data_IF_339590298734
#
_entry.id   IF_339590298734
#
_cell.length_a   1.000
_cell.length_b   1.000
_cell.length_c   1.000
_cell.angle_alpha   90.00
_cell.angle_beta   90.00
_cell.angle_gamma   90.00
#
_symmetry.space_group_name_H-M   'P 1'
#
loop_
_entity.id
_entity.type
_entity.pdbx_description
1 polymer ?
#
# COMPACT_ATOMS: atom_id res chain seq x y z
N UNK A 1 5.31 1.67 -7.89
CA UNK A 1 4.15 2.05 -7.51
C UNK A 1 4.61 3.63 -7.04
N UNK A 2 5.18 4.23 -6.24
CA UNK A 2 4.89 5.51 -6.05
C UNK A 2 5.55 6.43 -7.07
N UNK A 3 6.57 5.77 -7.97
CA UNK A 3 7.06 6.81 -9.15
C UNK A 3 5.75 6.83 -10.23
N UNK A 4 5.15 5.74 -10.46
CA UNK A 4 4.22 5.66 -11.75
C UNK A 4 3.02 6.47 -10.95
N UNK A 5 2.60 6.53 -9.82
CA UNK A 5 1.51 7.33 -9.60
C UNK A 5 1.66 8.65 -9.14
N UNK A 6 3.21 9.43 -9.14
CA UNK A 6 3.87 10.40 -9.03
C UNK A 6 3.66 10.98 -10.54
N UNK A 7 3.81 10.65 -11.52
CA UNK A 7 4.21 10.91 -12.67
C UNK A 7 2.80 11.00 -13.74
N UNK A 8 1.80 10.40 -12.91
CA UNK A 8 0.52 10.24 -13.48
C UNK A 8 -0.45 11.05 -12.24
N UNK A 9 -0.17 11.94 -11.40
CA UNK A 9 -0.51 12.91 -10.60
C UNK A 9 -0.27 13.88 -10.71
N UNK A 10 0.93 14.07 -11.07
CA UNK A 10 1.64 15.40 -11.80
C UNK A 10 1.40 15.60 -12.92
N UNK A 11 0.59 14.90 -13.68
CA UNK A 11 -0.02 15.28 -15.00
C UNK A 11 -1.70 15.79 -14.79
N UNK A 12 -2.45 15.47 -13.62
CA UNK A 12 -3.64 15.49 -13.22
C UNK A 12 -3.67 16.65 -12.51
N UNK A 13 -2.57 17.09 -11.29
CA UNK A 13 -2.96 17.67 -10.22
C UNK A 13 -1.16 18.63 -10.26
N UNK A 14 -1.29 20.07 -10.96
CA UNK A 14 -0.23 20.55 -10.88
C UNK A 14 0.43 20.71 -9.88
N UNK A 15 -0.53 20.94 -8.62
CA UNK A 15 0.50 20.87 -6.94
C UNK A 15 0.70 19.87 -6.51
N UNK A 16 1.06 18.61 -7.17
CA UNK A 16 1.46 17.42 -6.60
C UNK A 16 3.07 17.89 -6.59
N UNK A 17 3.28 17.15 -5.13
CA UNK A 17 4.70 16.90 -4.65
C UNK A 17 4.80 15.59 -4.42
N UNK A 18 6.00 14.55 -5.57
CA UNK A 18 5.89 13.44 -5.28
C UNK A 18 7.45 13.16 -4.44
N UNK A 19 7.46 12.56 -3.08
CA UNK A 19 8.86 12.00 -2.33
C UNK A 19 9.43 10.87 -2.63
N UNK A 20 10.28 10.71 -2.58
CA UNK A 20 11.15 9.49 -2.18
C UNK A 20 11.76 9.07 -0.74
N UNK A 21 12.00 7.87 -0.42
CA UNK A 21 12.75 7.73 0.81
C UNK A 21 13.64 8.64 1.19
N UNK A 22 14.55 9.32 0.36
CA UNK A 22 16.36 9.94 0.60
C UNK A 22 15.89 11.16 0.94
N UNK A 23 14.21 11.39 0.49
CA UNK A 23 13.91 13.03 0.52
C UNK A 23 13.30 12.71 1.97
N UNK A 24 12.20 12.43 1.89
CA UNK A 24 11.43 12.26 3.07
C UNK A 24 11.65 10.62 3.90
N UNK A 25 11.73 10.05 5.03
CA UNK A 25 11.60 8.87 5.44
C UNK A 25 10.73 8.88 6.22
N UNK A 26 9.82 8.08 5.93
CA UNK A 26 8.41 7.76 7.01
C UNK A 26 8.57 7.48 8.22
N UNK A 27 9.89 6.87 8.47
CA UNK A 27 9.96 6.18 9.84
C UNK A 27 10.71 7.31 10.66
N UNK A 28 11.33 8.95 9.66
CA UNK A 28 11.74 9.44 10.70
C UNK A 28 10.48 10.58 11.29
N UNK A 29 9.82 10.60 12.07
CA UNK A 29 8.57 11.02 12.34
C UNK A 29 8.74 12.32 12.54
N UNK A 30 9.76 13.02 12.98
CA UNK A 30 10.04 14.85 13.27
C UNK A 30 10.31 15.15 11.66
N UNK A 31 10.92 14.49 10.79
CA UNK A 31 11.14 15.13 9.21
C UNK A 31 9.92 15.28 8.66
N UNK A 32 9.04 14.12 8.30
CA UNK A 32 8.30 13.57 8.11
C UNK A 32 7.06 14.65 8.52
N UNK A 33 7.00 14.99 9.67
CA UNK A 33 6.13 16.37 10.25
C UNK A 33 6.16 17.71 9.85
N UNK A 34 7.37 17.89 10.08
CA UNK A 34 8.01 19.34 9.09
C UNK A 34 7.86 19.35 7.96
N UNK A 35 7.83 18.70 7.03
CA UNK A 35 7.35 18.67 5.69
C UNK A 35 5.80 18.68 4.94
N UNK A 36 5.18 17.93 6.03
CA UNK A 36 4.04 18.13 5.51
C UNK A 36 3.04 19.42 6.57
N UNK A 37 4.12 19.77 7.54
CA UNK A 37 3.67 21.06 8.00
C UNK A 37 4.03 22.33 6.85
N UNK A 38 5.20 21.93 6.28
CA UNK A 38 5.72 22.72 5.00
C UNK A 38 5.06 23.21 4.54
N UNK A 39 4.25 21.90 3.62
CA UNK A 39 3.79 21.87 2.13
C UNK A 39 2.25 22.09 2.52
N UNK A 40 1.93 21.78 3.79
CA UNK A 40 -0.02 21.80 4.07
C UNK A 40 -0.76 21.42 2.92
N UNK A 41 -0.67 19.91 2.20
CA UNK A 41 -1.25 19.18 1.39
C UNK A 41 -2.71 18.97 2.08
N UNK A 42 -3.62 18.91 0.87
CA UNK A 42 -4.80 19.01 1.43
C UNK A 42 -5.01 17.17 1.17
N UNK A 43 -4.20 16.60 0.40
CA UNK A 43 -4.10 15.00 0.41
C UNK A 43 -2.55 14.32 0.10
N UNK A 44 -2.74 13.47 0.77
CA UNK A 44 -1.38 12.74 0.99
C UNK A 44 -1.87 11.36 0.56
N UNK A 45 -0.83 10.41 -0.08
CA UNK A 45 -0.90 9.11 -0.63
C UNK A 45 0.32 8.83 -0.08
N UNK A 46 0.47 7.64 1.08
CA UNK A 46 1.17 6.76 1.12
C UNK A 46 1.57 5.47 0.57
N UNK A 47 2.10 5.42 -0.17
CA UNK A 47 2.80 4.27 -1.27
C UNK A 47 4.09 3.57 -0.51
N UNK A 48 4.27 4.20 0.36
CA UNK A 48 6.24 3.59 1.39
C UNK A 48 5.51 2.54 2.22
N UNK A 49 6.76 1.68 1.41
CA UNK A 49 6.26 0.18 2.61
C UNK A 49 7.61 -0.25 1.98
N UNK A 50 8.33 -1.72 3.06
CA UNK A 50 8.57 -2.89 2.59
C UNK A 50 7.90 -3.80 1.89
N UNK A 51 8.16 -4.05 0.94
CA UNK A 51 7.21 -5.06 -0.04
C UNK A 51 7.60 -6.02 -0.36
N UNK A 52 8.88 -6.65 -0.18
CA UNK A 52 10.26 -7.75 -0.37
C UNK A 52 9.61 -8.25 0.76
N UNK A 53 8.61 -9.41 0.52
CA UNK A 53 7.94 -10.67 1.70
C UNK A 53 9.27 -11.34 2.36
N UNK A 54 10.12 -12.04 1.60
CA UNK A 54 11.43 -12.62 2.39
C UNK A 54 12.45 -11.86 3.25
N UNK A 55 12.33 -10.49 2.52
CA UNK A 55 13.09 -9.18 3.41
C UNK A 55 12.12 -8.90 4.78
N UNK A 56 10.59 -9.07 4.56
CA UNK A 56 10.03 -8.97 6.11
C UNK A 56 10.28 -10.24 6.86
N UNK A 57 10.08 -11.42 6.25
CA UNK A 57 10.61 -12.31 7.56
C UNK A 57 12.11 -12.34 7.69
N UNK A 58 13.31 -12.27 6.91
CA UNK A 58 14.49 -12.16 7.79
C UNK A 58 14.57 -10.85 8.78
N UNK A 59 13.56 -10.03 8.42
CA UNK A 59 13.96 -8.59 9.28
C UNK A 59 12.89 -8.07 9.74
N UNK A 60 12.24 -8.32 10.46
CA UNK A 60 10.60 -8.25 11.01
C UNK A 60 10.35 -6.57 11.67
N UNK A 61 11.94 -6.59 12.12
CA UNK A 61 11.94 -5.43 13.10
C UNK A 61 11.97 -3.89 11.67
N UNK A 62 12.10 -4.00 10.59
CA UNK A 62 12.77 -3.37 9.60
C UNK A 62 11.13 -2.94 9.19
N UNK A 63 10.80 -4.44 9.44
CA UNK A 63 8.95 -4.56 8.40
C UNK A 63 8.02 -3.56 9.22
N UNK A 64 8.07 -3.95 10.68
CA UNK A 64 7.21 -2.88 11.40
C UNK A 64 7.70 -1.32 11.37
N UNK A 65 8.70 -1.19 11.74
CA UNK A 65 9.13 0.26 11.38
C UNK A 65 8.65 1.23 10.30
N UNK A 66 8.74 -0.08 8.93
CA UNK A 66 8.54 0.72 8.05
C UNK A 66 6.98 1.02 7.59
N UNK A 67 6.28 -0.36 8.02
CA UNK A 67 4.94 -0.55 7.37
C UNK A 67 3.74 -0.30 8.50
N UNK A 68 4.36 -0.68 9.53
CA UNK A 68 3.03 0.06 10.65
C UNK A 68 3.72 1.52 11.46
N UNK A 69 5.01 1.72 11.66
CA UNK A 69 5.01 3.20 12.56
C UNK A 69 5.66 4.03 11.36
N UNK A 70 6.00 3.65 10.39
CA UNK A 70 5.72 5.01 9.19
C UNK A 70 4.68 5.32 8.43
N UNK A 71 3.79 4.28 8.83
CA UNK A 71 2.00 4.44 8.02
C UNK A 71 1.58 5.13 9.21
N UNK A 72 1.70 5.05 10.75
CA UNK A 72 1.22 5.80 12.03
C UNK A 72 1.58 7.39 11.63
N UNK A 73 3.05 7.48 11.75
CA UNK A 73 3.77 9.28 11.15
C UNK A 73 2.86 9.82 10.45
N UNK A 74 2.40 8.97 9.19
CA UNK A 74 1.95 9.44 8.03
C UNK A 74 0.68 10.24 8.96
N UNK A 75 0.04 9.23 8.67
CA UNK A 75 -1.76 9.36 9.85
C UNK A 75 -1.60 10.55 10.62
N UNK A 76 -0.72 10.54 11.38
CA UNK A 76 -0.27 11.92 12.61
C UNK A 76 -0.06 13.04 12.58
N UNK A 77 0.67 13.21 11.08
CA UNK A 77 1.12 14.41 10.34
C UNK A 77 -0.06 14.86 9.75
N UNK A 78 -0.90 14.06 8.68
CA UNK A 78 -2.03 14.03 8.36
C UNK A 78 -2.63 14.83 8.91
N UNK A 79 -2.82 14.10 10.46
CA UNK A 79 -4.19 14.68 11.21
C UNK A 79 -3.43 15.83 11.65
N UNK A 80 -2.51 16.59 12.36
CA UNK A 80 -2.04 17.80 12.50
C UNK A 80 -2.34 19.03 11.48
N UNK A 81 -2.30 18.72 10.30
CA UNK A 81 -2.25 20.06 9.76
C UNK A 81 -4.11 19.79 8.77
N UNK A 82 -4.66 18.65 9.50
CA UNK A 82 -5.86 18.58 8.68
C UNK A 82 -6.26 18.06 7.29
N UNK A 83 -4.57 17.32 6.78
CA UNK A 83 -4.90 16.37 5.67
C UNK A 83 -5.07 15.27 5.76
N UNK A 84 -6.15 14.58 4.35
CA UNK A 84 -6.64 13.77 4.07
C UNK A 84 -5.65 12.61 4.16
N UNK A 85 -5.72 11.03 4.19
CA UNK A 85 -4.71 10.12 3.62
C UNK A 85 -4.99 8.96 3.10
N UNK A 86 -4.56 8.79 1.67
CA UNK A 86 -4.63 7.60 1.20
C UNK A 86 -3.45 6.78 1.66
N UNK A 87 -3.83 5.53 2.59
CA UNK A 87 -2.87 4.48 2.57
C UNK A 87 -2.94 2.96 1.92
N UNK A 88 -1.95 3.01 1.18
CA UNK A 88 -1.64 1.69 0.05
C UNK A 88 -1.43 -0.27 1.20
N UNK A 89 -2.41 -0.69 0.75
CA UNK A 89 -1.74 -2.04 1.63
C UNK A 89 -2.30 -3.43 0.40
N UNK A 90 -2.24 -4.43 0.84
CA UNK A 90 -2.11 -5.62 0.23
C UNK A 90 -3.10 -6.52 0.35
N UNK A 91 -3.63 -7.67 -0.22
CA UNK A 91 -4.23 -8.47 0.08
C UNK A 91 -3.53 -9.66 1.12
N UNK A 92 -2.18 -9.41 0.97
CA UNK A 92 -1.51 -10.37 1.87
C UNK A 92 -1.86 -10.13 3.71
N UNK A 93 -2.73 -9.23 3.85
CA UNK A 93 -3.73 -9.12 4.75
C UNK A 93 -4.56 -10.34 5.38
N UNK A 94 -4.69 -10.95 4.12
CA UNK A 94 -6.04 -12.25 3.95
C UNK A 94 -5.32 -13.46 3.62
N UNK A 95 -5.73 -14.81 4.09
CA UNK A 95 -5.36 -15.91 3.69
C UNK A 95 -4.84 -16.92 4.57
N UNK A 96 -5.29 -16.96 6.14
CA UNK A 96 -5.29 -17.75 7.12
C UNK A 96 -6.57 -17.62 8.05
N UNK A 97 -7.91 -18.00 6.86
CA UNK A 97 -8.52 -18.64 6.89
C UNK A 97 -9.05 -19.55 5.73
N UNK A 98 -9.31 -21.18 5.77
CA UNK A 98 -9.99 -21.40 4.78
C UNK A 98 -11.41 -21.02 4.28
N UNK A 99 -11.84 -20.57 3.71
CA UNK A 99 -13.18 -20.25 3.22
C UNK A 99 -13.48 -20.62 1.71
N UNK A 100 -14.74 -20.70 1.47
CA UNK A 100 -15.18 -20.74 0.12
C UNK A 100 -15.75 -18.93 -0.11
N UNK A 101 -15.33 -18.95 -1.22
CA UNK A 101 -15.54 -17.03 -2.18
C UNK A 101 -14.69 -16.22 -1.76
N UNK A 102 -14.56 -15.00 -2.07
CA UNK A 102 -13.83 -14.01 -2.43
C UNK A 102 -13.84 -13.32 -1.09
N UNK A 103 -13.19 -12.48 -0.96
CA UNK A 103 -13.03 -11.56 0.04
C UNK A 103 -13.92 -10.30 -0.04
N UNK A 104 -14.29 -9.41 1.22
CA UNK A 104 -14.79 -8.12 0.75
C UNK A 104 -13.64 -7.06 1.48
N UNK A 105 -14.46 -5.57 1.82
CA UNK A 105 -13.48 -5.11 2.71
C UNK A 105 -14.06 -4.70 3.90
N UNK A 106 -15.02 -5.85 4.60
CA UNK A 106 -15.90 -6.25 5.84
C UNK A 106 -15.39 -7.21 6.29
N UNK A 107 -14.07 -8.01 5.38
CA UNK A 107 -13.77 -9.02 6.23
C UNK A 107 -12.72 -8.47 6.90
N UNK A 108 -11.92 -9.65 8.20
CA UNK A 108 -11.24 -9.15 9.15
C UNK A 108 -10.15 -9.68 8.27
N UNK A 109 -8.83 -9.00 8.65
CA UNK A 109 -7.41 -9.59 7.79
C UNK A 109 -6.60 -10.62 8.90
N UNK A 110 -6.43 -11.51 8.47
CA UNK A 110 -5.99 -12.82 8.50
C UNK A 110 -4.14 -12.85 7.99
N UNK A 111 -3.21 -12.49 8.26
CA UNK A 111 -2.09 -12.81 7.54
C UNK A 111 -1.29 -13.74 7.67
N UNK A 112 -0.58 -14.24 7.02
CA UNK A 112 -0.28 -15.50 6.87
C UNK A 112 1.53 -15.23 6.94
N UNK A 113 1.62 -14.07 7.01
CA UNK A 113 3.28 -13.98 6.66
C UNK A 113 3.43 -12.18 7.47
N UNK A 114 5.01 -12.52 7.86
CA UNK A 114 5.40 -11.27 8.12
C UNK A 114 4.74 -10.09 7.50
N UNK A 115 5.45 -10.12 6.29
CA UNK A 115 4.55 -9.14 5.15
C UNK A 115 3.08 -8.59 5.39
N UNK A 116 2.64 -9.62 5.09
CA UNK A 116 0.76 -9.08 5.67
C UNK A 116 0.57 -8.72 7.04
N UNK A 117 1.83 -9.19 7.96
CA UNK A 117 0.75 -8.99 9.39
C UNK A 117 1.42 -7.63 9.67
N UNK A 118 2.63 -7.05 9.19
CA UNK A 118 3.26 -5.50 9.18
C UNK A 118 2.10 -4.05 8.63
N UNK A 119 1.95 -5.02 7.16
CA UNK A 119 0.92 -4.26 6.64
C UNK A 119 -0.44 -4.51 6.95
N UNK A 120 -1.43 -5.62 7.86
CA UNK A 120 -2.67 -5.38 8.47
C UNK A 120 -2.33 -4.29 9.82
N UNK A 121 -1.40 -4.75 10.92
CA UNK A 121 -0.95 -4.08 11.61
C UNK A 121 -1.18 -2.31 11.63
N UNK A 122 -0.35 -1.94 10.46
CA UNK A 122 -0.27 -0.51 9.79
C UNK A 122 -1.38 0.07 9.19
N UNK A 123 -2.30 -0.52 8.81
CA UNK A 123 -3.97 -0.40 8.21
C UNK A 123 -4.80 -0.03 9.50
N UNK A 124 -4.45 -0.78 10.66
CA UNK A 124 -5.27 -0.75 12.07
C UNK A 124 -4.59 0.98 12.27
N UNK A 125 -3.16 1.28 12.94
CA UNK A 125 -2.67 2.51 13.16
C UNK A 125 -2.83 3.51 12.43
N UNK A 126 -3.27 3.20 11.10
CA UNK A 126 -3.62 4.85 10.40
C UNK A 126 -5.16 4.98 10.54
N UNK A 127 -6.26 3.68 10.82
CA UNK A 127 -7.10 3.88 11.14
C UNK A 127 -7.53 4.50 12.58
N UNK A 128 -6.93 4.25 13.62
CA UNK A 128 -6.73 4.61 14.62
C UNK A 128 -6.27 5.87 15.14
N UNK A 129 -5.50 6.38 14.15
CA UNK A 129 -4.52 7.73 14.30
C UNK A 129 -5.55 9.00 13.82
N UNK A 130 -6.28 8.10 12.15
CA UNK A 130 -6.72 9.59 11.57
C UNK A 130 -8.31 9.63 11.28
N UNK A 131 -9.27 9.69 11.18
CA UNK A 131 -10.60 9.34 11.06
C UNK A 131 -11.04 10.09 9.07
N UNK A 132 -10.30 11.14 8.71
CA UNK A 132 -10.57 11.33 7.25
C UNK A 132 -9.26 10.61 6.71
N UNK A 133 -9.64 8.67 6.25
CA UNK A 133 -8.26 8.26 5.85
C UNK A 133 -9.15 7.33 4.89
N UNK A 134 -8.57 6.76 4.21
CA UNK A 134 -8.69 5.25 3.11
C UNK A 134 -7.29 4.57 2.83
N UNK A 135 -7.95 3.35 3.38
CA UNK A 135 -6.68 1.78 3.36
C UNK A 135 -7.35 1.19 2.18
N UNK A 136 -6.18 1.32 0.97
CA UNK A 136 -6.67 0.48 0.16
C UNK A 136 -5.82 -0.22 -0.59
N UNK A 137 -6.06 -1.87 -0.28
CA UNK A 137 -6.00 -3.35 -0.53
C UNK A 137 -5.50 -3.12 -2.04
N UNK A 138 -4.53 -3.80 -2.50
CA UNK A 138 -4.04 -4.03 -3.93
C UNK A 138 -3.34 -5.37 -4.25
N UNK A 139 -4.07 -5.87 -5.35
CA UNK A 139 -3.28 -7.41 -5.45
C UNK A 139 -2.16 -6.78 -6.49
N UNK A 140 -1.61 -8.21 -6.62
CA UNK A 140 -0.63 -8.19 -7.77
C UNK A 140 0.17 -6.78 -8.30
N UNK A 141 0.70 -5.79 -7.82
CA UNK A 141 1.08 -4.85 -8.23
C UNK A 141 2.15 -4.70 -9.37
N UNK A 142 2.07 -4.95 -10.38
CA UNK A 142 3.36 -4.87 -11.65
C UNK A 142 2.97 -3.20 -11.89
N UNK A 143 4.35 -3.07 -12.90
CA UNK A 143 4.51 -2.20 -13.89
C UNK A 143 5.94 -1.59 -13.98
N UNK A 144 6.55 -0.77 -15.01
CA UNK A 144 7.80 -0.37 -14.95
C UNK A 144 8.49 0.66 -14.24
N UNK A 145 8.72 -0.87 -13.11
CA UNK A 145 9.65 0.78 -12.13
C UNK A 145 11.07 -0.92 -12.16
N UNK A 146 12.28 0.50 -11.78
CA UNK A 146 13.45 0.22 -11.46
C UNK A 146 13.89 -1.03 -10.60
N UNK A 147 12.77 -1.15 -9.82
CA UNK A 147 13.00 -2.48 -8.82
C UNK A 147 12.16 -3.73 -9.10
N UNK A 148 13.19 -4.51 -9.59
CA UNK A 148 12.46 -6.08 -9.89
C UNK A 148 11.84 -6.96 -8.97
N UNK A 149 10.95 -6.49 -8.15
CA UNK A 149 9.87 -7.46 -6.90
C UNK A 149 8.52 -7.94 -7.45
N UNK A 150 8.53 -7.63 -8.85
CA UNK A 150 7.35 -8.12 -8.79
C UNK A 150 6.93 -9.45 -9.70
N UNK A 151 6.17 -10.31 -9.78
CA UNK A 151 6.23 -11.66 -10.22
C UNK A 151 6.28 -11.58 -11.81
N UNK A 152 6.32 -10.70 -12.68
CA UNK A 152 6.57 -10.37 -13.89
C UNK A 152 7.93 -10.36 -14.34
N UNK A 153 8.90 -9.74 -12.87
CA UNK A 153 10.26 -9.49 -13.55
C UNK A 153 11.38 -10.60 -13.29
N UNK A 154 10.46 -11.74 -12.76
CA UNK A 154 10.61 -13.70 -12.33
C UNK A 154 10.50 -14.45 -13.22
N UNK A 155 9.92 -14.21 -14.75
CA UNK A 155 9.17 -15.16 -15.57
C UNK A 155 11.37 -15.01 -16.50
N UNK A 156 11.73 -16.17 -16.29
CA UNK A 156 12.99 -16.25 -17.09
C UNK A 156 12.60 -16.46 -18.47
N UNK A 157 12.91 -16.12 -19.72
CA UNK A 157 12.79 -16.14 -21.09
C UNK A 157 12.28 -17.36 -21.80
N UNK A 158 11.56 -18.28 -21.04
CA UNK A 158 11.14 -19.77 -21.24
C UNK A 158 10.33 -19.38 -22.53
N UNK A 159 10.85 -19.22 -23.32
CA UNK A 159 9.79 -18.61 -24.44
C UNK A 159 10.79 -19.23 -25.88
N UNK A 160 11.62 -20.33 -26.19
CA UNK A 160 12.73 -19.98 -27.24
C UNK A 160 12.86 -22.00 -26.59
N UNK A 161 11.67 -23.32 -26.25
CA UNK A 161 11.74 -24.33 -26.17
C UNK A 161 10.55 -24.55 -26.38
N UNK A 162 8.99 -24.90 -27.53
CA UNK A 162 7.69 -25.21 -27.55
C UNK A 162 7.34 -26.37 -26.33
N UNK A 163 7.25 -26.25 -24.76
CA UNK A 163 6.73 -26.67 -24.11
C UNK A 163 5.24 -25.76 -23.45
N UNK A 164 4.23 -25.71 -23.61
CA UNK A 164 3.30 -25.26 -23.09
C UNK A 164 3.30 -25.20 -21.81
N UNK A 165 3.13 -24.42 -20.89
CA UNK A 165 2.75 -24.58 -19.66
C UNK A 165 1.18 -24.82 -19.82
N UNK A 166 1.20 -26.08 -18.51
CA UNK A 166 -0.19 -26.25 -18.13
C UNK A 166 -1.23 -25.11 -17.20
N UNK A 167 -1.94 -24.36 -18.25
CA UNK A 167 -3.10 -23.53 -17.24
C UNK A 167 -3.86 -24.07 -16.47
N UNK A 168 -3.67 -24.09 -14.98
CA UNK A 168 -4.47 -24.56 -13.90
C UNK A 168 -4.27 -22.98 -13.19
N UNK A 169 -4.69 -21.78 -13.97
CA UNK A 169 -4.88 -20.72 -13.09
C UNK A 169 -7.06 -20.65 -13.27
N UNK A 170 -6.87 -20.85 -12.01
CA UNK A 170 -8.64 -20.30 -11.68
C UNK A 170 -8.52 -18.93 -11.34
N UNK A 171 -9.63 -18.34 -12.35
CA UNK A 171 -9.74 -16.95 -12.33
C UNK A 171 -10.03 -16.61 -10.56
N UNK A 172 -9.16 -16.27 -9.46
CA UNK A 172 -9.28 -15.22 -8.51
C UNK A 172 -9.13 -13.80 -8.87
N UNK A 173 -10.26 -13.28 -8.76
CA UNK A 173 -10.72 -11.87 -8.56
C UNK A 173 -10.22 -10.73 -8.47
N UNK A 174 -10.25 -9.81 -9.76
CA UNK A 174 -9.74 -8.37 -9.78
C UNK A 174 -10.01 -7.61 -9.45
N UNK A 175 -9.92 -7.24 -8.10
CA UNK A 175 -10.67 -5.80 -6.99
C UNK A 175 -9.79 -5.24 -6.24
N UNK A 176 -9.86 -3.92 -6.39
CA UNK A 176 -9.38 -2.95 -5.69
C UNK A 176 -10.01 -3.22 -4.27
N UNK A 177 -10.07 -2.65 -3.39
CA UNK A 177 -10.62 -2.74 -2.23
C UNK A 177 -9.98 -1.73 -0.97
N UNK A 178 -11.45 -0.74 -0.99
CA UNK A 178 -11.26 0.26 -0.04
C UNK A 178 -11.66 0.38 1.32
N UNK A 179 -11.27 0.31 2.27
CA UNK A 179 -11.25 0.45 3.68
C UNK A 179 -11.46 2.22 4.32
N UNK A 180 -12.59 2.51 4.47
CA UNK A 180 -12.58 4.19 5.10
C UNK A 180 -13.08 4.34 6.68
N UNK A 181 -12.36 5.14 7.14
CA UNK A 181 -13.18 5.98 8.36
C UNK A 181 -14.62 6.52 8.38
N UNK A 182 -14.40 7.30 7.27
CA UNK A 182 -15.81 7.83 7.39
C UNK A 182 -16.47 7.39 5.78
N UNK A 183 -18.15 7.47 5.79
CA UNK A 183 -18.52 7.53 4.55
C UNK A 183 -18.59 8.60 2.91
N UNK A 184 -17.99 9.25 3.52
CA UNK A 184 -17.35 10.36 2.36
C UNK A 184 -16.95 9.70 1.29
N UNK A 185 -15.47 8.87 1.66
CA UNK A 185 -15.18 8.23 0.62
C UNK A 185 -15.96 7.54 -0.21
N UNK A 186 -16.71 6.58 0.36
CA UNK A 186 -18.14 5.71 -0.46
C UNK A 186 -18.46 6.15 -1.34
N UNK A 187 -19.03 7.26 -1.29
CA UNK A 187 -20.20 7.80 -1.95
C UNK A 187 -19.63 8.39 -3.72
N UNK A 188 -18.16 8.81 -3.23
CA UNK A 188 -17.99 9.35 -4.45
C UNK A 188 -17.03 8.21 -5.53
N UNK A 189 -16.90 6.86 -5.40
CA UNK A 189 -16.10 5.94 -6.05
C UNK A 189 -16.98 5.01 -6.87
N UNK A 190 -18.45 5.89 -6.95
CA UNK A 190 -19.74 5.28 -8.23
C UNK A 190 -20.09 6.84 -8.91
N UNK A 191 -19.46 7.83 -9.58
CA UNK A 191 -19.35 8.69 -10.54
C UNK A 191 -18.63 8.70 -11.50
#
# INVERSE_FOLDING_TARGET
MGRALGERFEDLFPHTVSATRTEVDITDRWRLEAEIERLQPTLVINAAAVADVDRCERDPLLARRANVEGAENAALSCRAVGARLIHLSTDYVFGGYERAGEYDETDPPAPVNEYGRTKAEGESAVLDALVDCAVVRVSFVFGRGARRSSIASSTPRATAQGRSPRSTLGATSRRVWMRSSTACWRSRARR
#
